data_IF_976352824411
#
_entry.id   IF_976352824411
#
_cell.length_a   1.000
_cell.length_b   1.000
_cell.length_c   1.000
_cell.angle_alpha   90.00
_cell.angle_beta   90.00
_cell.angle_gamma   90.00
#
_symmetry.space_group_name_H-M   'P 1'
#
loop_
_entity.id
_entity.type
_entity.pdbx_description
1 polymer ?
#
# COMPACT_ATOMS: atom_id res chain seq x y z
N UNK A 1 -1.92 -6.12 28.46
CA UNK A 1 -2.82 -5.28 27.88
C UNK A 1 -2.87 -6.56 26.11
N UNK A 2 -3.92 -7.13 26.04
CA UNK A 2 -3.73 -8.67 25.16
C UNK A 2 -4.00 -8.16 24.12
N UNK A 3 -3.41 -9.09 22.83
CA UNK A 3 -3.04 -8.95 21.76
C UNK A 3 -4.52 -8.91 20.94
N UNK A 4 -4.80 -8.28 19.70
CA UNK A 4 -5.68 -7.94 18.89
C UNK A 4 -5.43 -8.59 17.80
N UNK A 5 -3.93 -9.16 18.11
CA UNK A 5 -3.65 -9.67 16.25
C UNK A 5 -1.80 -9.30 16.20
N UNK A 6 -1.80 -10.07 15.18
CA UNK A 6 0.07 -9.95 14.79
C UNK A 6 -0.06 -9.76 13.39
N UNK A 7 1.09 -9.06 12.89
CA UNK A 7 1.15 -9.44 11.77
C UNK A 7 2.00 -10.07 11.04
N UNK A 8 1.65 -10.68 9.57
CA UNK A 8 2.02 -11.55 9.11
C UNK A 8 2.50 -11.44 7.90
N UNK A 9 2.20 -10.04 7.19
CA UNK A 9 2.93 -9.94 5.90
C UNK A 9 3.08 -8.11 6.10
N UNK A 10 4.24 -7.28 6.21
CA UNK A 10 4.91 -6.54 5.94
C UNK A 10 5.45 -5.62 4.45
N UNK A 11 4.41 -4.99 3.77
CA UNK A 11 5.14 -4.64 2.69
C UNK A 11 5.13 -3.04 2.32
N UNK A 12 6.18 -2.70 1.28
CA UNK A 12 6.46 -1.09 1.07
C UNK A 12 5.97 -1.25 -0.65
N UNK A 13 5.29 0.22 -0.83
CA UNK A 13 5.46 0.22 -2.28
C UNK A 13 6.46 1.47 -2.09
N UNK A 14 7.51 1.54 -2.84
CA UNK A 14 8.16 2.60 -2.94
C UNK A 14 7.91 3.34 -4.33
N UNK A 15 7.47 2.87 -5.11
CA UNK A 15 6.62 4.00 -6.21
C UNK A 15 4.97 4.05 -6.05
N UNK A 16 4.00 5.36 -6.40
CA UNK A 16 2.93 4.68 -6.17
C UNK A 16 2.41 4.93 -7.36
N UNK A 17 1.01 3.49 -7.07
CA UNK A 17 0.74 2.79 -7.90
C UNK A 17 1.31 1.69 -8.93
N UNK A 18 2.54 1.21 -8.37
CA UNK A 18 3.27 0.24 -9.09
C UNK A 18 3.90 -0.61 -8.09
N UNK A 19 3.77 -2.58 -8.41
CA UNK A 19 3.88 -3.08 -7.51
C UNK A 19 4.75 -2.76 -5.99
N UNK A 20 4.25 -3.76 -4.84
CA UNK A 20 4.94 -3.72 -3.54
C UNK A 20 6.09 -4.59 -3.14
N UNK A 21 7.00 -4.47 -2.69
CA UNK A 21 7.59 -5.44 -2.09
C UNK A 21 7.60 -5.89 -0.76
N UNK A 22 7.39 -7.18 -0.71
CA UNK A 22 7.84 -7.95 1.08
C UNK A 22 8.90 -7.49 1.76
N UNK A 23 8.79 -7.24 2.94
CA UNK A 23 9.88 -6.64 3.98
C UNK A 23 10.01 -7.83 5.44
N UNK A 24 10.85 -8.64 5.52
CA UNK A 24 10.87 -9.19 6.70
C UNK A 24 10.79 -8.73 8.19
N UNK A 25 11.12 -7.41 7.79
CA UNK A 25 11.47 -5.91 8.98
C UNK A 25 10.67 -4.39 8.08
N UNK A 26 10.28 -3.61 8.78
CA UNK A 26 10.69 -2.50 8.85
C UNK A 26 10.51 -1.24 9.39
N UNK A 27 11.16 -0.19 9.18
CA UNK A 27 10.80 0.91 10.18
C UNK A 27 9.77 1.88 10.17
N UNK A 28 9.35 1.87 11.06
CA UNK A 28 8.41 2.84 10.91
C UNK A 28 9.27 4.61 11.36
N UNK A 29 8.52 4.99 10.72
CA UNK A 29 8.94 7.16 11.06
C UNK A 29 7.83 7.61 10.92
N UNK A 30 7.50 8.66 11.57
CA UNK A 30 6.55 9.68 11.59
C UNK A 30 5.85 10.13 9.71
N UNK A 31 6.78 9.45 8.87
CA UNK A 31 6.02 9.73 7.58
C UNK A 31 6.17 8.12 6.90
N UNK A 32 5.26 7.36 7.98
CA UNK A 32 4.93 5.73 7.32
C UNK A 32 6.54 4.93 7.42
N UNK A 33 6.34 3.86 6.76
CA UNK A 33 7.04 2.77 6.21
C UNK A 33 8.29 3.30 5.42
N UNK A 34 9.70 3.45 6.28
CA UNK A 34 11.29 3.68 5.39
C UNK A 34 10.79 3.63 3.86
N UNK A 35 10.94 4.45 2.70
CA UNK A 35 10.57 4.77 1.36
C UNK A 35 9.21 4.15 0.82
N UNK A 36 8.30 3.90 1.92
CA UNK A 36 6.98 4.09 1.33
C UNK A 36 6.55 4.81 0.36
N UNK A 37 5.98 4.79 -0.94
CA UNK A 37 5.53 6.09 -1.48
C UNK A 37 5.89 7.14 -1.82
N UNK A 38 7.52 7.17 -1.93
CA UNK A 38 8.75 8.73 -2.00
C UNK A 38 8.47 8.94 -3.41
N UNK A 39 8.03 7.77 -4.36
CA UNK A 39 8.18 8.16 -5.88
C UNK A 39 6.75 8.30 -6.48
N UNK A 40 6.35 9.51 -6.80
CA UNK A 40 4.86 9.43 -7.82
C UNK A 40 5.66 9.93 -9.29
N UNK A 41 4.89 9.70 -10.50
CA UNK A 41 4.94 10.23 -11.47
C UNK A 41 3.71 11.18 -11.90
N UNK A 42 4.40 12.48 -12.26
CA UNK A 42 3.15 13.18 -11.98
C UNK A 42 2.90 13.74 -13.49
N UNK A 43 1.66 13.67 -14.02
CA UNK A 43 1.23 14.10 -14.88
C UNK A 43 1.41 16.26 -15.02
N UNK A 44 2.69 16.18 -16.63
CA UNK A 44 2.80 17.26 -16.55
C UNK A 44 1.80 18.60 -16.86
N UNK A 45 0.95 18.22 -17.17
CA UNK A 45 -0.81 19.13 -17.69
C UNK A 45 -1.34 18.87 -16.82
N UNK A 46 -1.77 17.95 -15.68
CA UNK A 46 -2.66 18.13 -14.62
C UNK A 46 -2.52 19.66 -13.72
N UNK A 47 -4.01 19.96 -13.82
CA UNK A 47 -4.07 20.92 -12.79
C UNK A 47 -5.04 20.37 -11.24
N UNK A 48 -5.28 19.04 -10.93
CA UNK A 48 -5.89 18.39 -10.11
C UNK A 48 -5.04 19.05 -8.92
N UNK A 49 -5.48 18.47 -7.99
CA UNK A 49 -5.01 18.07 -6.68
C UNK A 49 -4.41 17.09 -6.59
N UNK A 50 -5.00 16.49 -7.09
CA UNK A 50 -4.44 14.71 -7.78
C UNK A 50 -3.46 14.68 -9.02
N UNK A 51 -2.55 14.92 -8.92
CA UNK A 51 -2.12 15.20 -10.52
C UNK A 51 -0.96 13.55 -10.06
N UNK A 52 -1.10 12.72 -9.91
CA UNK A 52 -0.25 11.52 -9.88
C UNK A 52 -0.65 10.47 -11.52
N UNK A 53 -0.07 9.97 -11.90
CA UNK A 53 -0.71 8.67 -12.87
C UNK A 53 -0.96 7.62 -11.92
N UNK A 54 -1.43 6.96 -12.08
CA UNK A 54 -2.21 5.85 -11.19
C UNK A 54 -2.62 4.95 -12.17
N UNK A 55 -2.73 3.79 -11.24
CA UNK A 55 -3.58 2.39 -12.23
C UNK A 55 -4.72 2.53 -12.57
N UNK A 56 -5.78 3.63 -11.93
CA UNK A 56 -7.30 4.23 -12.72
C UNK A 56 -6.72 4.69 -14.49
N UNK A 57 -5.68 5.46 -14.79
CA UNK A 57 -5.28 5.83 -15.93
C UNK A 57 -4.45 4.99 -16.50
N UNK A 58 -3.38 4.01 -16.13
CA UNK A 58 -2.66 2.89 -16.44
C UNK A 58 -2.30 1.84 -15.70
N UNK A 59 -3.46 0.69 -15.88
CA UNK A 59 -3.68 -0.35 -14.91
C UNK A 59 -2.22 -0.91 -14.57
N UNK A 60 -1.17 -1.19 -16.26
CA UNK A 60 -0.02 -2.27 -16.10
C UNK A 60 1.22 -1.17 -15.58
N UNK A 61 1.04 -0.02 -14.72
CA UNK A 61 1.67 0.86 -13.84
C UNK A 61 1.97 -0.76 -12.50
N UNK A 62 1.16 -1.40 -12.17
CA UNK A 62 0.89 -2.53 -11.09
C UNK A 62 1.96 -3.45 -11.46
N UNK A 63 2.28 -4.10 -12.31
CA UNK A 63 2.99 -5.15 -13.34
C UNK A 63 4.95 -4.54 -13.12
N UNK A 64 5.41 -3.44 -12.94
CA UNK A 64 6.28 -2.59 -12.97
C UNK A 64 6.68 -2.62 -11.36
N UNK A 65 7.87 -3.64 -11.18
CA UNK A 65 8.35 -3.98 -9.49
C UNK A 65 9.62 -3.01 -9.12
N UNK A 66 9.33 -2.21 -8.59
CA UNK A 66 10.31 -1.62 -7.86
C UNK A 66 10.71 -2.38 -6.46
N UNK A 67 12.04 -1.74 -6.31
CA UNK A 67 12.88 -2.65 -5.50
C UNK A 67 14.12 -1.13 -4.62
N UNK A 68 14.01 -0.72 -3.38
CA UNK A 68 15.12 -0.33 -2.76
C UNK A 68 15.98 -0.83 -2.11
N UNK A 69 17.46 -0.41 -2.30
CA UNK A 69 18.54 -0.94 -1.64
C UNK A 69 19.08 0.16 -1.08
N UNK A 70 19.27 0.31 -0.07
CA UNK A 70 20.02 0.56 0.64
C UNK A 70 22.03 0.39 0.32
N UNK A 71 22.65 1.71 -0.02
CA UNK A 71 24.13 1.31 -0.33
C UNK A 71 25.58 1.83 0.67
N UNK A 72 26.11 0.80 0.98
CA UNK A 72 26.79 1.17 1.96
C UNK A 72 26.93 2.58 2.57
N UNK A 73 26.70 3.61 1.92
CA UNK A 73 26.95 5.03 2.14
C UNK A 73 25.62 5.23 3.28
N UNK A 74 24.52 4.21 2.99
CA UNK A 74 23.41 4.92 3.71
C UNK A 74 22.32 5.49 2.61
N UNK A 75 22.48 5.89 1.27
CA UNK A 75 22.10 6.10 0.52
C UNK A 75 20.67 5.23 -0.15
N UNK A 76 19.18 5.64 -0.26
CA UNK A 76 18.54 5.02 -0.74
C UNK A 76 18.77 5.23 -2.68
N UNK A 77 18.88 3.67 -3.01
CA UNK A 77 18.78 3.50 -4.65
C UNK A 77 17.87 2.66 -5.00
N UNK A 78 16.62 3.33 -5.56
CA UNK A 78 15.43 2.55 -6.26
C UNK A 78 15.81 2.58 -7.90
N UNK A 79 15.27 0.84 -7.80
CA UNK A 79 15.65 0.07 -9.44
C UNK A 79 13.76 -0.16 -9.33
N UNK A 80 13.43 -0.41 -10.84
CA UNK A 80 12.26 -1.08 -11.26
C UNK A 80 12.24 -1.80 -12.24
N UNK A 81 11.89 -3.00 -12.49
CA UNK A 81 11.79 -3.87 -13.04
C UNK A 81 10.32 -4.14 -13.88
N UNK A 82 10.83 -3.49 -15.23
CA UNK A 82 9.73 -3.44 -16.38
C UNK A 82 9.14 -4.88 -16.52
N UNK A 83 7.47 -4.57 -16.91
CA UNK A 83 6.94 -5.69 -17.34
C UNK A 83 7.65 -6.57 -18.67
N UNK A 84 8.34 -5.80 -19.19
CA UNK A 84 9.14 -6.36 -19.96
C UNK A 84 10.50 -7.46 -19.55
N UNK A 85 11.05 -7.23 -18.15
CA UNK A 85 12.09 -7.86 -17.35
C UNK A 85 12.98 -7.02 -17.56
N UNK A 86 13.21 -6.01 -17.94
CA UNK A 86 14.00 -4.48 -17.69
C UNK A 86 14.31 -3.99 -16.37
N UNK A 87 15.53 -3.83 -15.95
CA UNK A 87 16.30 -3.15 -14.69
C UNK A 87 16.24 -2.02 -14.84
N UNK A 88 15.53 -1.09 -14.70
CA UNK A 88 15.95 0.26 -15.02
C UNK A 88 16.00 1.17 -12.87
N UNK A 89 16.98 1.99 -13.60
CA UNK A 89 16.33 3.05 -12.37
C UNK A 89 15.66 3.67 -12.29
N UNK A 90 15.19 4.48 -10.72
CA UNK A 90 13.89 5.25 -11.20
C UNK A 90 13.77 6.41 -11.49
N UNK A 91 14.54 6.87 -12.08
CA UNK A 91 14.80 7.91 -12.56
C UNK A 91 15.64 8.29 -13.74
N UNK A 92 15.39 6.79 -14.41
CA UNK A 92 15.95 7.04 -15.91
C UNK A 92 15.08 7.66 -16.92
N UNK A 93 15.36 8.34 -17.69
CA UNK A 93 14.62 8.44 -19.10
C UNK A 93 14.26 7.88 -19.56
N UNK A 94 14.48 6.49 -19.83
CA UNK A 94 14.28 5.49 -20.49
C UNK A 94 12.97 4.53 -19.86
N UNK A 95 13.11 4.78 -18.44
CA UNK A 95 11.47 4.17 -17.62
C UNK A 95 10.49 5.15 -17.88
N UNK A 96 10.72 6.58 -17.82
CA UNK A 96 9.83 7.21 -18.13
C UNK A 96 9.08 6.95 -19.09
N UNK A 97 10.07 7.33 -20.31
CA UNK A 97 9.81 7.19 -21.69
C UNK A 97 8.73 5.98 -22.33
N UNK A 98 9.16 5.19 -21.64
CA UNK A 98 8.19 4.09 -21.82
C UNK A 98 6.98 4.28 -20.96
N UNK A 99 6.74 4.91 -19.96
CA UNK A 99 5.37 4.86 -18.94
C UNK A 99 4.67 6.16 -20.01
N UNK A 100 5.59 7.26 -20.36
CA UNK A 100 4.52 8.12 -21.38
C UNK A 100 4.33 7.79 -22.44
N UNK A 101 4.90 6.94 -23.20
CA UNK A 101 4.27 6.08 -24.26
C UNK A 101 3.45 5.23 -23.97
N UNK A 102 3.07 4.71 -22.71
CA UNK A 102 1.82 3.99 -21.89
C UNK A 102 0.80 4.78 -22.30
N UNK A 103 1.25 5.59 -21.43
CA UNK A 103 0.16 6.16 -20.71
C UNK A 103 -0.57 7.65 -21.56
N UNK A 104 0.26 8.38 -22.84
CA UNK A 104 0.09 9.06 -23.88
C UNK A 104 0.06 10.27 -23.06
N UNK A 105 0.95 10.58 -21.88
CA UNK A 105 0.45 11.80 -21.12
C UNK A 105 2.53 12.04 -21.08
N UNK A 106 2.90 13.31 -20.99
CA UNK A 106 4.21 13.72 -20.55
C UNK A 106 4.16 13.73 -19.01
N UNK A 107 5.35 12.95 -18.56
CA UNK A 107 5.55 12.81 -17.09
C UNK A 107 6.78 13.48 -16.29
N UNK A 108 6.39 13.59 -15.37
CA UNK A 108 7.64 13.96 -14.11
C UNK A 108 7.76 13.09 -13.16
N UNK A 109 8.95 12.88 -12.59
CA UNK A 109 8.58 12.01 -11.78
C UNK A 109 8.79 13.10 -10.43
N UNK A 110 8.58 12.52 -9.32
CA UNK A 110 8.22 13.64 -8.27
C UNK A 110 9.07 12.41 -7.16
N UNK A 111 9.97 13.16 -5.87
CA UNK A 111 10.23 12.31 -5.15
C UNK A 111 10.16 13.12 -3.99
N UNK A 112 8.98 12.81 -3.46
CA UNK A 112 8.14 13.59 -1.86
C UNK A 112 8.70 12.99 -0.74
N UNK A 113 9.10 13.75 0.24
CA UNK A 113 10.00 13.31 1.38
C UNK A 113 9.03 12.92 2.59
N UNK A 114 7.64 13.19 2.22
CA UNK A 114 7.05 12.73 2.79
C UNK A 114 5.65 11.39 2.55
N UNK A 115 5.72 11.49 1.31
CA UNK A 115 5.25 10.12 0.79
C UNK A 115 3.86 10.67 0.02
N UNK A 116 3.92 10.08 -1.40
CA UNK A 116 2.84 10.50 -2.43
C UNK A 116 1.53 9.94 -2.11
N UNK A 117 1.18 9.63 -0.29
CA UNK A 117 -0.41 8.89 -0.29
C UNK A 117 -1.64 9.18 -0.34
N UNK A 118 -2.80 8.60 -0.77
CA UNK A 118 -3.69 8.65 -0.90
C UNK A 118 -4.51 9.48 0.47
N UNK A 119 -4.82 8.45 1.42
CA UNK A 119 -5.03 9.37 3.01
C UNK A 119 -4.08 9.28 4.27
N UNK A 120 -3.48 8.16 4.48
CA UNK A 120 -2.38 8.17 5.60
C UNK A 120 -1.42 7.17 5.33
N UNK A 121 -0.33 7.35 6.29
CA UNK A 121 1.34 6.73 5.71
C UNK A 121 0.78 5.49 6.39
N UNK A 122 0.19 4.84 6.30
CA UNK A 122 -0.12 3.32 7.04
C UNK A 122 -1.68 3.37 6.39
N UNK A 123 -1.65 2.05 6.21
CA UNK A 123 -2.84 0.90 5.46
C UNK A 123 -2.21 -0.12 6.06
N UNK A 124 -3.52 -0.74 6.69
CA UNK A 124 -3.48 -1.55 7.67
C UNK A 124 -4.94 -2.62 6.88
N UNK A 125 -4.95 -3.91 6.89
CA UNK A 125 -6.25 -4.75 6.58
C UNK A 125 -6.12 -6.12 6.75
N UNK A 126 -6.78 -6.65 7.59
CA UNK A 126 -7.19 -8.34 8.17
C UNK A 126 -7.36 -9.42 7.03
N UNK A 127 -6.70 -10.23 7.17
CA UNK A 127 -6.67 -11.79 6.29
C UNK A 127 -7.83 -11.95 6.40
N UNK A 128 -8.78 -12.10 7.31
CA UNK A 128 -10.24 -12.32 7.65
C UNK A 128 -10.63 -11.71 6.94
N UNK A 129 -10.92 -10.08 6.71
CA UNK A 129 -11.04 -9.03 5.75
C UNK A 129 -10.89 -9.41 4.32
N UNK A 130 -9.80 -9.82 4.00
CA UNK A 130 -9.69 -10.00 2.45
C UNK A 130 -10.38 -11.43 2.03
N UNK A 131 -10.21 -12.46 3.09
CA UNK A 131 -10.76 -14.00 2.63
C UNK A 131 -12.35 -13.61 2.64
N UNK A 132 -13.04 -13.23 3.46
CA UNK A 132 -14.61 -12.94 3.33
C UNK A 132 -14.52 -11.91 2.29
N UNK A 133 -14.31 -10.67 1.76
CA UNK A 133 -14.09 -10.34 0.82
C UNK A 133 -13.76 -10.68 -0.71
N UNK A 134 -13.04 -11.59 -1.02
CA UNK A 134 -12.81 -12.71 -1.84
C UNK A 134 -13.83 -14.02 -2.47
N UNK A 135 -14.64 -14.50 -0.93
CA UNK A 135 -15.61 -15.41 -0.89
C UNK A 135 -16.97 -14.65 -1.61
N UNK A 136 -17.44 -13.42 -0.92
CA UNK A 136 -17.89 -12.92 -1.78
C UNK A 136 -18.27 -12.14 -3.12
N UNK A 137 -17.37 -12.09 -3.54
CA UNK A 137 -16.77 -11.30 -4.85
C UNK A 137 -16.97 -12.60 -5.80
N UNK A 138 -16.81 -13.79 -5.19
CA UNK A 138 -16.34 -15.44 -5.91
C UNK A 138 -14.52 -15.04 -6.87
N UNK A 139 -13.57 -14.32 -5.84
CA UNK A 139 -12.52 -14.39 -6.53
C UNK A 139 -11.34 -14.62 -5.76
N UNK A 140 -10.25 -14.92 -5.95
CA UNK A 140 -9.33 -14.92 -5.57
C UNK A 140 -8.49 -14.00 -4.24
N UNK A 141 -8.35 -14.87 -2.93
CA UNK A 141 -7.95 -13.98 -1.57
C UNK A 141 -6.93 -13.12 -1.78
N UNK A 142 -6.65 -11.87 -2.48
CA UNK A 142 -5.12 -11.91 -2.69
C UNK A 142 -5.22 -10.05 -2.44
N UNK A 143 -4.28 -10.00 -0.69
CA UNK A 143 -3.65 -8.89 -0.37
C UNK A 143 -3.85 -7.61 -0.74
N UNK A 144 -2.79 -8.25 -1.89
CA UNK A 144 -2.38 -7.13 -3.09
C UNK A 144 -3.11 -6.06 -3.51
N UNK A 145 -4.38 -6.54 -3.81
CA UNK A 145 -5.51 -5.56 -4.17
C UNK A 145 -5.62 -4.60 -3.38
N UNK A 146 -5.76 -4.81 -2.05
CA UNK A 146 -5.84 -3.54 -1.17
C UNK A 146 -4.63 -2.63 -0.90
N UNK A 147 -3.39 -3.37 -1.26
CA UNK A 147 -2.43 -2.59 -1.15
C UNK A 147 -1.88 -1.90 0.25
N UNK A 148 -2.36 -2.94 1.50
CA UNK A 148 -1.64 -2.58 2.72
C UNK A 148 -0.01 -2.40 3.04
N UNK A 149 0.54 -1.57 4.13
CA UNK A 149 1.32 -2.13 4.62
C UNK A 149 1.73 -2.96 5.68
N UNK A 150 0.99 -3.24 6.11
CA UNK A 150 0.65 -4.30 7.48
C UNK A 150 -0.41 -5.37 7.18
N UNK A 151 -0.45 -6.26 6.54
CA UNK A 151 -1.59 -7.43 6.49
C UNK A 151 -1.42 -8.31 7.97
N UNK A 152 -2.76 -8.12 8.55
CA UNK A 152 -2.88 -8.89 10.40
C UNK A 152 -3.17 -10.28 10.27
N UNK A 153 -3.33 -10.60 10.75
CA UNK A 153 -4.30 -12.13 11.33
C UNK A 153 -4.50 -11.49 12.67
N UNK A 154 -6.20 -11.69 13.14
CA UNK A 154 -6.64 -11.42 14.32
C UNK A 154 -6.90 -12.91 15.06
N UNK A 155 -6.63 -11.89 16.09
CA UNK A 155 -6.24 -13.26 17.43
C UNK A 155 -7.84 -14.29 17.30
N UNK A 156 -8.98 -13.74 17.68
CA UNK A 156 -10.40 -13.95 17.89
C UNK A 156 -11.14 -12.71 17.30
N UNK A 157 -10.82 -12.64 16.09
CA UNK A 157 -11.43 -11.46 15.62
C UNK A 157 -11.91 -12.11 13.90
N UNK A 158 -13.58 -11.18 13.98
CA UNK A 158 -13.80 -11.63 12.81
C UNK A 158 -13.91 -10.71 11.31
N UNK A 159 -14.24 -11.28 10.10
CA UNK A 159 -14.02 -11.03 8.93
C UNK A 159 -14.64 -8.67 9.44
N UNK A 160 -13.62 -7.53 9.15
CA UNK A 160 -14.12 -6.19 9.08
C UNK A 160 -13.94 -5.82 10.94
N UNK A 161 -13.41 -6.33 11.63
CA UNK A 161 -12.99 -6.04 13.21
C UNK A 161 -12.19 -5.04 13.33
N UNK A 162 -11.31 -5.03 12.13
CA UNK A 162 -9.90 -3.77 12.40
C UNK A 162 -10.60 -2.43 12.01
N UNK A 163 -11.97 -2.32 12.03
CA UNK A 163 -12.81 -0.90 11.87
C UNK A 163 -13.22 -0.36 12.54
N UNK A 164 -13.30 -1.50 14.24
CA UNK A 164 -13.55 -0.84 15.50
C UNK A 164 -12.32 -0.19 16.18
N UNK A 165 -10.75 -0.21 15.19
CA UNK A 165 -9.60 0.44 15.83
C UNK A 165 -9.55 2.08 15.69
N UNK A 166 -10.55 2.53 14.85
CA UNK A 166 -10.95 3.90 14.16
C UNK A 166 -10.98 4.46 14.97
N UNK A 167 -10.46 5.83 15.98
CA UNK A 167 -10.01 6.42 16.99
C UNK A 167 -9.01 5.78 17.88
N UNK A 168 -8.29 4.12 17.98
CA UNK A 168 -7.41 3.95 18.79
C UNK A 168 -6.07 3.91 18.62
N UNK A 169 -5.43 3.64 19.93
CA UNK A 169 -3.83 3.66 18.75
C UNK A 169 -3.51 2.05 19.10
N UNK A 170 -2.94 1.70 18.08
CA UNK A 170 -2.24 0.25 18.30
C UNK A 170 -0.73 0.70 18.65
N UNK A 171 0.00 -0.38 19.76
CA UNK A 171 1.07 -0.74 19.60
C UNK A 171 1.61 -1.76 19.30
N UNK A 172 2.65 -1.96 18.33
CA UNK A 172 3.46 -2.69 17.52
C UNK A 172 4.69 -3.21 17.74
N UNK A 173 4.77 -4.28 18.16
CA UNK A 173 5.99 -4.82 18.85
C UNK A 173 6.40 -4.58 20.26
N UNK A 174 7.43 -4.17 20.03
CA UNK A 174 7.98 -3.58 21.34
C UNK A 174 7.44 -1.54 21.32
N UNK A 175 7.88 -1.35 20.31
CA UNK A 175 7.66 0.35 21.07
C UNK A 175 6.94 1.14 19.58
N UNK A 176 6.74 0.52 18.57
CA UNK A 176 5.91 1.68 17.50
C UNK A 176 4.52 1.81 17.89
N UNK A 177 4.32 2.58 17.53
CA UNK A 177 2.73 3.25 18.10
C UNK A 177 1.81 3.80 16.91
N UNK A 178 1.01 3.37 16.41
CA UNK A 178 0.35 4.19 15.33
C UNK A 178 -1.52 4.26 15.61
N UNK A 179 -1.66 5.78 15.58
CA UNK A 179 -3.07 5.95 15.88
C UNK A 179 -3.97 5.70 14.20
N UNK A 180 -4.84 4.85 14.85
CA UNK A 180 -5.59 4.33 13.22
C UNK A 180 -7.20 5.93 13.02
N UNK A 181 -7.00 6.29 12.15
CA UNK A 181 -7.40 7.43 12.24
C UNK A 181 -8.57 7.16 10.93
N UNK A 182 -9.32 6.59 10.64
CA UNK A 182 -10.01 6.34 9.37
C UNK A 182 -10.12 5.02 9.11
N UNK A 183 -11.57 4.88 8.38
CA UNK A 183 -11.84 3.30 8.12
C UNK A 183 -11.19 3.62 6.31
N UNK A 184 -10.24 2.84 5.42
CA UNK A 184 -9.81 2.70 4.21
C UNK A 184 -10.68 2.80 3.30
N UNK A 185 -11.54 3.72 2.51
CA UNK A 185 -12.53 3.79 1.50
C UNK A 185 -11.60 3.83 0.02
N UNK A 186 -12.94 2.03 -0.24
CA UNK A 186 -11.99 1.70 -1.01
C UNK A 186 -12.29 2.27 -2.88
N UNK A 187 -11.35 2.24 -3.53
CA UNK A 187 -11.49 2.80 -4.86
C UNK A 187 -11.60 1.89 -6.38
N UNK A 188 -11.27 1.89 -7.09
CA UNK A 188 -11.21 1.07 -8.27
C UNK A 188 -10.03 0.23 -8.48
N UNK A 189 -8.97 0.93 -7.45
CA UNK A 189 -7.76 0.22 -7.89
C UNK A 189 -7.63 -1.35 -7.11
N UNK A 190 -8.74 -1.64 -5.95
CA UNK A 190 -8.94 -3.10 -5.76
C UNK A 190 -9.34 -3.97 -6.60
N UNK A 191 -10.11 -3.79 -7.80
CA UNK A 191 -10.89 -4.32 -9.04
C UNK A 191 -9.28 -4.92 -9.70
N UNK A 192 -8.49 -4.38 -9.84
CA UNK A 192 -7.03 -4.60 -10.89
C UNK A 192 -6.25 -5.39 -10.17
N UNK A 193 -6.38 -6.58 -10.80
CA UNK A 193 -5.34 -7.97 -10.52
C UNK A 193 -3.48 -7.51 -10.27
N UNK A 194 -3.40 -7.69 -9.19
CA UNK A 194 -1.76 -7.15 -9.06
C UNK A 194 -0.67 -7.82 -9.87
N UNK A 195 -0.93 -9.16 -11.05
CA UNK A 195 0.25 -9.81 -11.67
C UNK A 195 -0.24 -9.01 -12.78
N UNK A 196 -1.73 -9.36 -13.88
CA UNK A 196 -2.38 -8.93 -15.09
C UNK A 196 -2.61 -7.56 -15.05
N UNK A 197 -2.85 -6.61 -14.03
CA UNK A 197 -4.07 -6.13 -14.02
C UNK A 197 -5.46 -5.73 -14.92
N UNK A 198 -6.00 -7.06 -14.99
CA UNK A 198 -7.08 -7.15 -15.69
C UNK A 198 -8.13 -7.08 -14.36
N UNK A 199 -8.81 -6.09 -14.94
CA UNK A 199 -9.96 -5.30 -13.82
C UNK A 199 -11.00 -6.84 -13.70
N UNK A 200 -11.43 -6.55 -12.42
CA UNK A 200 -12.21 -7.81 -11.34
C UNK A 200 -13.66 -6.94 -10.97
N UNK A 201 -14.50 -5.72 -11.76
CA UNK A 201 -15.31 -4.94 -10.98
C UNK A 201 -16.28 -5.49 -9.42
N UNK A 202 -16.50 -7.00 -9.98
CA UNK A 202 -17.07 -7.46 -8.64
C UNK A 202 -16.96 -7.10 -7.45
N UNK A 203 -15.24 -7.23 -6.97
CA UNK A 203 -14.82 -6.97 -5.79
C UNK A 203 -15.20 -5.59 -5.31
N UNK A 204 -15.16 -4.75 -5.98
CA UNK A 204 -15.40 -3.31 -5.57
C UNK A 204 -17.16 -3.13 -5.45
N UNK A 205 -17.97 -3.46 -6.06
CA UNK A 205 -19.41 -3.91 -6.25
C UNK A 205 -19.56 -4.58 -5.47
N UNK A 206 -18.85 -5.80 -4.20
CA UNK A 206 -19.29 -6.15 -3.10
C UNK A 206 -18.96 -5.49 -1.84
N UNK A 207 -17.72 -4.77 -2.06
CA UNK A 207 -17.05 -3.99 -0.95
C UNK A 207 -18.40 -2.78 -0.75
N UNK A 208 -18.29 -2.18 -2.04
CA UNK A 208 -19.13 -0.70 -2.08
C UNK A 208 -20.89 -0.98 -1.58
N UNK A 209 -21.55 -2.62 -1.72
CA UNK A 209 -23.04 -3.10 -1.32
C UNK A 209 -22.84 -2.99 -0.15
N UNK A 210 -21.56 -4.16 0.32
CA UNK A 210 -22.25 -4.81 1.47
C UNK A 210 -21.35 -4.35 2.90
N UNK A 211 -20.06 -3.37 2.28
CA UNK A 211 -19.30 -3.35 3.59
C UNK A 211 -18.90 -1.41 3.45
N UNK A 212 -20.19 -0.99 3.35
CA UNK A 212 -20.34 0.32 3.49
C UNK A 212 -18.67 1.22 2.68
N UNK A 213 -18.58 0.57 1.51
CA UNK A 213 -17.19 0.95 1.00
C UNK A 213 -16.06 0.70 1.18
N UNK A 214 -15.73 0.49 2.48
CA UNK A 214 -14.59 0.53 3.40
C UNK A 214 -14.21 -1.47 3.52
N UNK A 215 -12.77 -1.40 3.12
CA UNK A 215 -12.20 -2.79 3.76
C UNK A 215 -10.92 -2.29 4.25
N UNK A 216 -10.43 -2.22 5.73
CA UNK A 216 -9.06 -1.85 6.03
C UNK A 216 -9.12 -0.65 6.76
N UNK A 217 -8.03 -0.02 7.39
CA UNK A 217 -8.07 1.10 8.15
C UNK A 217 -6.87 2.06 7.72
N UNK A 218 -7.11 3.14 7.50
CA UNK A 218 -5.36 4.38 7.57
C UNK A 218 -5.12 4.78 8.92
N UNK A 219 -3.63 4.99 8.87
CA UNK A 219 -3.15 5.55 10.54
C UNK A 219 -1.88 6.21 10.21
N UNK A 220 -1.70 6.71 11.49
CA UNK A 220 -0.65 7.98 11.42
C UNK A 220 0.15 7.43 12.31
N UNK A 221 1.71 7.19 12.34
CA UNK A 221 2.85 6.93 13.18
C UNK A 221 2.84 7.74 14.16
N UNK A 222 2.56 7.37 15.27
CA UNK A 222 3.01 8.19 16.40
C UNK A 222 4.10 7.91 17.23
N UNK A 223 4.92 7.01 17.46
CA UNK A 223 6.12 6.52 17.82
C UNK A 223 7.09 5.74 16.82
N UNK A 224 7.90 5.98 16.47
CA UNK A 224 8.79 5.39 15.38
C UNK A 224 9.06 4.13 15.61
N UNK A 225 9.42 2.72 15.14
CA UNK A 225 10.15 1.87 15.84
C UNK A 225 10.77 0.91 14.48
N UNK A 226 11.03 -0.18 14.79
CA UNK A 226 10.94 -1.54 13.99
C UNK A 226 9.86 -2.24 14.08
N UNK A 227 9.65 -2.72 12.77
CA UNK A 227 8.33 -3.61 13.08
C UNK A 227 8.88 -4.96 12.34
N UNK A 228 8.27 -6.47 12.93
CA UNK A 228 9.06 -7.26 12.12
C UNK A 228 7.71 -8.29 11.97
N UNK A 229 7.39 -9.29 10.87
CA UNK A 229 6.65 -9.95 10.61
C UNK A 229 6.64 -11.00 12.38
N UNK A 230 5.23 -11.42 12.41
CA UNK A 230 4.99 -12.02 13.68
C UNK A 230 4.53 -11.46 14.79
N UNK A 231 5.49 -9.92 14.66
CA UNK A 231 5.35 -9.43 15.91
C UNK A 231 3.74 -8.58 16.27
N UNK A 232 3.32 -8.74 17.81
CA UNK A 232 2.15 -8.29 18.48
C UNK A 232 1.66 -7.09 18.05
N UNK A 233 0.29 -6.85 18.13
CA UNK A 233 -0.70 -5.81 17.73
C UNK A 233 -1.56 -5.91 18.93
N UNK A 234 -0.82 -4.71 19.91
CA UNK A 234 -1.80 -4.34 21.08
C UNK A 234 -3.06 -2.96 21.15
N UNK A 235 -4.27 -3.28 21.46
CA UNK A 235 -4.85 -2.01 21.54
C UNK A 235 -4.55 -1.13 22.92
N UNK A 236 -4.47 0.12 22.46
CA UNK A 236 -3.96 1.13 23.85
C UNK A 236 -5.47 2.19 24.17
N UNK A 237 -5.30 2.48 25.57
CA UNK A 237 -6.73 3.03 25.86
C UNK A 237 -6.96 4.45 25.57
#
# INVERSE_FOLDING_TARGET
MDSVGKIIQLARYPVKSMRGEVLPAATLTLQGILEDRRYAFVQAESHSDFPWLTGRQLPELLRYKPSVKLNPSGETAVTVVTPTGETLPIDSRKLRAEIEARSGRGLFLLHDGRGSYDAAPISLISRQTVARIAEESETEASPWRFRPNLLVDLTEGRPFDELKWVGRILRIGNSARVAITEADERCVMITLDPETAISSPGILRCVVQQHYKCAGVYGTVLTAGEVRNGDPICLED
#
